data_IF_103260663413
#
_entry.id   IF_103260663413
#
_cell.length_a   1.000
_cell.length_b   1.000
_cell.length_c   1.000
_cell.angle_alpha   90.00
_cell.angle_beta   90.00
_cell.angle_gamma   90.00
#
_symmetry.space_group_name_H-M   'P 1'
#
loop_
_entity.id
_entity.type
_entity.pdbx_description
1 polymer ?
#
# COMPACT_ATOMS: atom_id res chain seq x y z
N UNK A 1 6.17 5.93 12.84
CA UNK A 1 5.49 5.12 11.70
C UNK A 1 5.88 4.71 10.70
N UNK A 2 5.92 3.99 9.93
CA UNK A 2 5.65 3.56 8.27
C UNK A 2 5.45 4.31 7.61
N UNK A 3 4.14 5.22 7.59
CA UNK A 3 3.67 6.13 6.74
C UNK A 3 3.82 7.43 6.97
N UNK A 4 3.76 8.34 6.32
CA UNK A 4 3.43 9.60 6.50
C UNK A 4 2.00 10.05 6.03
N UNK A 5 1.70 10.49 7.20
CA UNK A 5 -0.05 11.12 6.88
C UNK A 5 -0.23 11.79 6.19
N UNK A 6 0.69 12.49 5.08
CA UNK A 6 0.51 13.82 4.26
C UNK A 6 0.38 12.53 3.04
N UNK A 7 0.70 11.32 2.99
CA UNK A 7 1.01 10.86 1.81
C UNK A 7 -0.23 9.83 1.02
N UNK A 8 -1.03 9.77 2.09
CA UNK A 8 -2.50 9.32 1.62
C UNK A 8 -3.04 9.67 0.23
N UNK A 9 -3.71 8.31 -0.52
CA UNK A 9 -4.09 8.36 -1.84
C UNK A 9 -5.48 7.67 -1.66
N UNK A 10 -6.78 7.87 -2.54
CA UNK A 10 -7.91 7.62 -2.74
C UNK A 10 -8.20 6.31 -3.36
N UNK A 11 -9.00 5.38 -2.91
CA UNK A 11 -8.98 4.23 -3.95
C UNK A 11 -9.18 4.88 -5.13
N UNK A 12 -10.05 5.31 -5.88
CA UNK A 12 -9.93 5.84 -7.20
C UNK A 12 -9.19 6.83 -8.00
N UNK A 13 -8.36 7.20 -7.11
CA UNK A 13 -6.90 7.71 -7.38
C UNK A 13 -5.57 7.05 -7.83
N UNK A 14 -5.75 5.96 -7.00
CA UNK A 14 -5.51 4.28 -6.87
C UNK A 14 -5.13 3.82 -8.29
N UNK A 15 -7.05 3.55 -8.28
CA UNK A 15 -6.81 2.97 -9.19
C UNK A 15 -6.28 3.66 -10.85
N UNK A 16 -6.74 4.72 -11.03
CA UNK A 16 -6.35 5.75 -12.12
C UNK A 16 -4.46 5.37 -12.09
N UNK A 17 -3.90 5.37 -11.10
CA UNK A 17 -2.25 5.21 -11.70
C UNK A 17 -2.10 3.54 -11.71
N UNK A 18 -2.48 2.44 -11.52
CA UNK A 18 -2.73 1.53 -11.68
C UNK A 18 -3.23 1.48 -13.00
N UNK A 19 -4.53 1.61 -13.98
CA UNK A 19 -4.61 1.43 -14.97
C UNK A 19 -3.50 2.57 -16.09
N UNK A 20 -3.07 3.41 -15.55
CA UNK A 20 -1.92 4.30 -16.37
C UNK A 20 -0.73 3.67 -16.53
N UNK A 21 -0.40 2.81 -15.59
CA UNK A 21 1.05 2.42 -15.26
C UNK A 21 1.99 2.86 -14.79
N UNK A 22 1.50 3.98 -13.88
CA UNK A 22 1.92 4.69 -13.08
C UNK A 22 2.48 4.15 -11.47
N UNK A 23 2.15 3.30 -11.23
CA UNK A 23 2.50 2.25 -10.00
C UNK A 23 3.96 1.58 -10.65
N UNK A 24 4.50 1.40 -9.60
CA UNK A 24 5.92 0.88 -9.70
C UNK A 24 5.83 -0.49 -8.84
N UNK A 25 5.57 -0.14 -7.57
CA UNK A 25 5.34 -1.35 -6.28
C UNK A 25 4.29 -1.55 -5.40
N UNK A 26 3.82 -2.43 -5.48
CA UNK A 26 2.51 -2.35 -4.17
C UNK A 26 3.42 -3.53 -3.43
N UNK A 27 3.18 -2.95 -1.73
CA UNK A 27 3.92 -3.49 -0.33
C UNK A 27 2.96 -3.62 0.67
N UNK A 28 2.43 -4.77 0.95
CA UNK A 28 1.54 -5.37 1.45
C UNK A 28 2.16 -5.18 3.03
N UNK A 29 2.01 -4.48 4.05
CA UNK A 29 2.82 -4.16 5.50
C UNK A 29 1.81 -5.05 6.44
N UNK A 30 2.41 -5.86 7.82
CA UNK A 30 1.30 -6.21 8.16
C UNK A 30 2.13 -5.29 9.93
N UNK A 31 1.20 -5.00 10.57
CA UNK A 31 1.55 -3.99 11.17
C UNK A 31 1.47 -5.58 13.06
N UNK A 32 1.81 -4.29 14.26
CA UNK A 32 2.12 -5.00 15.07
C UNK A 32 0.57 -6.18 15.91
N UNK A 33 -0.60 -5.10 15.14
CA UNK A 33 -1.84 -5.47 15.34
C UNK A 33 -2.00 -7.08 15.42
N UNK A 34 -1.64 -7.19 14.23
CA UNK A 34 -1.63 -8.11 13.01
C UNK A 34 -2.74 -7.83 11.48
N UNK A 35 -3.35 -6.24 11.74
CA UNK A 35 -3.60 -5.90 10.16
C UNK A 35 -2.84 -5.42 9.52
N UNK A 36 -2.87 -5.59 8.26
CA UNK A 36 -2.12 -5.54 7.07
C UNK A 36 -2.63 -4.08 6.55
N UNK A 37 -2.20 -3.28 5.85
CA UNK A 37 -2.42 -2.06 4.47
C UNK A 37 -1.45 -1.87 3.69
N UNK A 38 -1.74 -0.82 2.71
CA UNK A 38 -1.08 -1.43 1.59
C UNK A 38 -0.12 -0.40 1.63
N UNK A 39 0.87 -0.52 0.96
CA UNK A 39 2.23 0.88 0.52
C UNK A 39 2.39 0.94 -0.86
N UNK A 40 2.30 2.09 -1.40
CA UNK A 40 2.50 2.07 -2.89
C UNK A 40 3.53 3.15 -3.05
N UNK A 41 4.29 2.42 -4.16
CA UNK A 41 5.50 3.41 -4.85
C UNK A 41 5.21 3.71 -6.08
N UNK A 42 4.89 5.14 -6.40
CA UNK A 42 4.85 5.35 -7.72
C UNK A 42 6.07 5.67 -8.49
N UNK A 43 6.12 5.44 -9.75
CA UNK A 43 7.00 5.36 -10.89
C UNK A 43 7.66 7.04 -10.57
N UNK A 44 8.87 6.73 -10.38
CA UNK A 44 9.96 8.64 -10.25
C UNK A 44 9.28 9.34 -9.38
N UNK A 45 9.00 8.35 -8.05
CA UNK A 45 8.45 9.68 -7.02
C UNK A 45 9.04 9.17 -5.76
N UNK A 46 9.49 9.40 -5.04
CA UNK A 46 10.81 9.30 -4.27
C UNK A 46 9.85 8.48 -2.86
N UNK A 47 8.42 9.11 -2.92
CA UNK A 47 7.79 8.95 -1.50
C UNK A 47 6.77 7.42 -1.31
N UNK A 48 6.78 7.04 -0.41
CA UNK A 48 5.90 6.01 -0.12
C UNK A 48 4.34 6.72 0.58
N UNK A 49 3.58 6.43 -0.28
CA UNK A 49 2.01 6.33 -0.61
C UNK A 49 1.48 5.25 -0.19
N UNK A 50 0.61 5.65 0.54
CA UNK A 50 -0.90 4.66 1.20
C UNK A 50 -1.90 4.72 0.77
N UNK A 51 -2.59 4.04 0.86
CA UNK A 51 -4.59 3.74 0.64
C UNK A 51 -5.10 4.25 1.81
N UNK A 52 -5.95 5.11 1.77
CA UNK A 52 -6.92 5.58 3.03
C UNK A 52 -8.46 5.44 2.42
N UNK A 53 -8.89 5.52 3.03
CA UNK A 53 -10.48 5.67 4.03
C UNK A 53 -10.70 7.51 3.73
N UNK A 54 -12.11 7.26 3.07
CA UNK A 54 -12.84 8.76 3.03
C UNK A 54 -12.72 8.89 4.33
N UNK A 55 -13.16 8.15 5.49
CA UNK A 55 -12.91 9.10 7.51
C UNK A 55 -11.84 8.68 7.66
N UNK A 56 -10.98 8.24 7.04
CA UNK A 56 -9.23 8.59 7.60
C UNK A 56 -8.43 8.95 6.67
N UNK A 57 -7.95 9.80 6.34
CA UNK A 57 -7.07 9.93 5.41
C UNK A 57 -6.27 10.47 6.02
N UNK A 58 -5.65 10.27 7.30
CA UNK A 58 -4.05 10.69 7.76
C UNK A 58 -3.50 9.01 8.29
N UNK A 59 -4.08 7.82 8.13
CA UNK A 59 -3.74 6.41 8.08
C UNK A 59 -4.38 6.00 6.98
N UNK A 60 -3.41 4.94 7.02
CA UNK A 60 -3.64 4.01 6.34
C UNK A 60 -4.87 3.23 6.57
N UNK A 61 -5.77 2.78 5.23
CA UNK A 61 -6.57 1.77 5.27
C UNK A 61 -6.02 0.41 6.07
N UNK A 62 -6.61 -0.31 6.95
CA UNK A 62 -6.03 -1.19 7.33
C UNK A 62 -7.35 -2.02 7.11
N UNK A 63 -7.09 -3.34 7.06
CA UNK A 63 -7.45 -4.49 6.54
C UNK A 63 -6.63 -5.97 7.67
N UNK A 64 -8.14 -6.26 8.15
CA UNK A 64 -7.85 -7.66 9.33
C UNK A 64 -7.34 -8.67 8.59
N UNK A 65 -7.41 -8.94 6.98
CA UNK A 65 -7.05 -10.15 6.67
C UNK A 65 -6.36 -9.46 5.71
N UNK A 66 -5.40 -10.91 5.53
CA UNK A 66 -4.74 -10.66 3.92
C UNK A 66 -5.58 -10.95 2.52
N UNK A 67 -6.18 -11.92 2.37
CA UNK A 67 -6.52 -12.22 1.32
C UNK A 67 -8.07 -11.60 1.12
N UNK A 68 -8.58 -10.61 1.79
CA UNK A 68 -9.24 -9.06 2.03
C UNK A 68 -8.85 -8.00 1.29
N UNK A 69 -7.60 -8.02 1.80
CA UNK A 69 -6.69 -7.00 0.80
C UNK A 69 -6.69 -7.48 -0.73
N UNK A 70 -6.24 -8.55 -0.75
CA UNK A 70 -5.69 -9.35 -1.98
C UNK A 70 -7.24 -9.40 -2.88
N UNK A 71 -8.06 -9.47 -2.67
CA UNK A 71 -9.09 -9.77 -3.33
C UNK A 71 -9.67 -8.17 -3.53
N UNK A 72 -9.34 -7.25 -2.93
CA UNK A 72 -9.77 -5.85 -3.02
C UNK A 72 -8.88 -5.49 -4.06
N UNK A 73 -7.62 -5.62 -4.16
CA UNK A 73 -6.33 -5.51 -5.52
C UNK A 73 -6.97 -6.05 -6.86
N UNK A 74 -6.73 -7.33 -6.89
CA UNK A 74 -7.77 -8.35 -7.54
C UNK A 74 -9.16 -7.73 -8.62
N UNK A 75 -10.03 -6.94 -7.56
CA UNK A 75 -11.12 -6.34 -7.84
C UNK A 75 -10.92 -4.84 -9.07
N UNK A 76 -9.81 -4.08 -8.88
CA UNK A 76 -9.17 -3.38 -9.78
C UNK A 76 -8.62 -3.91 -10.95
N UNK A 77 -8.47 -5.08 -11.19
CA UNK A 77 -8.20 -5.35 -12.64
C UNK A 77 -7.11 -6.57 -12.29
N UNK A 78 -6.00 -7.24 -13.55
CA UNK A 78 -5.28 -8.14 -13.56
C UNK A 78 -4.10 -7.38 -12.90
N UNK A 79 -3.13 -7.91 -11.59
CA UNK A 79 -2.23 -7.33 -11.27
C UNK A 79 -1.35 -7.99 -12.12
N UNK A 80 -0.94 -7.06 -13.00
CA UNK A 80 0.79 -7.48 -14.26
C UNK A 80 1.89 -7.04 -12.96
N UNK A 81 1.77 -7.23 -11.94
CA UNK A 81 3.09 -6.71 -11.29
C UNK A 81 3.61 -7.55 -10.09
N UNK A 82 3.91 -8.68 -9.58
CA UNK A 82 4.34 -8.94 -8.15
C UNK A 82 4.29 -7.38 -7.44
N UNK A 83 3.46 -8.17 -6.20
CA UNK A 83 3.82 -7.43 -4.71
C UNK A 83 4.38 -8.32 -3.67
N UNK A 84 4.85 -6.91 -2.91
CA UNK A 84 5.42 -7.81 -1.58
C UNK A 84 4.68 -7.44 -0.65
N UNK A 85 5.41 -8.60 0.04
CA UNK A 85 4.64 -9.08 1.79
C UNK A 85 5.81 -8.57 2.78
N UNK A 86 5.33 -8.00 3.94
CA UNK A 86 6.28 -7.81 4.71
C UNK A 86 5.61 -8.27 5.82
N UNK A 87 6.38 -8.94 6.51
CA UNK A 87 5.72 -9.80 7.80
C UNK A 87 6.03 -9.26 8.80
N UNK A 88 5.05 -9.51 10.09
CA UNK A 88 4.79 -9.04 11.46
C UNK A 88 6.19 -8.78 12.39
N UNK A 89 6.98 -9.74 11.99
CA UNK A 89 8.07 -9.74 12.39
C UNK A 89 9.38 -9.02 11.75
N UNK A 90 9.05 -8.40 11.02
CA UNK A 90 10.39 -7.95 9.96
C UNK A 90 10.42 -6.43 10.91
N UNK A 91 11.12 -5.93 11.05
CA UNK A 91 11.45 -5.18 11.69
C UNK A 91 12.29 -3.76 10.75
N UNK A 92 11.52 -3.74 9.92
CA UNK A 92 11.83 -2.73 8.67
C UNK A 92 11.68 -0.97 9.01
N UNK A 93 12.43 -0.44 8.45
CA UNK A 93 12.23 1.03 8.79
C UNK A 93 11.64 1.96 7.15
N UNK A 94 10.98 2.62 7.39
CA UNK A 94 10.37 3.50 6.29
C UNK A 94 11.63 3.47 4.77
N UNK A 95 12.86 3.85 5.15
CA UNK A 95 13.76 3.99 4.61
C UNK A 95 13.81 2.28 3.80
N UNK A 96 13.84 1.30 4.21
CA UNK A 96 14.03 -0.17 4.35
C UNK A 96 12.80 -0.14 3.19
N UNK A 97 11.94 -0.05 3.55
CA UNK A 97 10.48 -0.18 2.57
C UNK A 97 10.73 0.65 1.23
N UNK A 98 11.48 1.39 1.38
CA UNK A 98 11.36 2.22 -0.15
C UNK A 98 12.15 1.75 -0.56
N UNK A 99 13.88 1.09 -0.56
CA UNK A 99 14.05 0.31 -1.26
C UNK A 99 13.58 -1.15 -1.79
N UNK A 100 12.32 -1.15 -1.13
CA UNK A 100 11.92 -3.04 -2.05
C UNK A 100 11.17 -2.44 -3.02
#
# INVERSE_FOLDING_TARGET
MLWDPQHGMSQPQFEEYLHSGKVERLIVVQESDGQFWLAIRLVRDPNLWHLVTRRAQDAPRMFPRIDVLIARLEGVGPLKKPFWVVPLHARITRRQLLRL
#
